data_IF_704444513857
#
_entry.id   IF_704444513857
#
_cell.length_a   1.000
_cell.length_b   1.000
_cell.length_c   1.000
_cell.angle_alpha   90.00
_cell.angle_beta   90.00
_cell.angle_gamma   90.00
#
_symmetry.space_group_name_H-M   'P 1'
#
loop_
_entity.id
_entity.type
_entity.pdbx_description
1 polymer ?
#
# COMPACT_ATOMS: atom_id res chain seq x y z
N UNK A 1 -24.50 34.31 -68.79
CA UNK A 1 -24.00 33.24 -69.22
C UNK A 1 -24.46 33.23 -70.91
N UNK A 2 -23.53 33.05 -71.63
CA UNK A 2 -24.33 33.22 -73.46
C UNK A 2 -24.52 31.64 -73.43
N UNK A 3 -26.52 31.42 -73.82
CA UNK A 3 -27.00 30.40 -74.18
C UNK A 3 -26.83 30.32 -75.43
N UNK A 4 -26.47 28.97 -76.05
CA UNK A 4 -26.05 28.42 -76.71
C UNK A 4 -26.93 28.27 -78.19
N UNK A 5 -28.16 28.64 -77.67
CA UNK A 5 -29.46 28.90 -78.65
C UNK A 5 -30.01 30.07 -78.69
N UNK A 6 -31.27 30.59 -79.51
CA UNK A 6 -31.90 31.84 -79.94
C UNK A 6 -33.05 31.03 -79.85
N UNK A 7 -34.30 32.03 -78.71
CA UNK A 7 -35.66 31.78 -79.59
C UNK A 7 -36.15 31.88 -80.62
N UNK A 8 -36.99 31.23 -81.43
CA UNK A 8 -37.13 31.39 -82.64
C UNK A 8 -37.89 32.50 -82.73
N UNK A 9 -39.01 32.77 -82.01
CA UNK A 9 -40.11 33.78 -81.45
C UNK A 9 -40.25 33.92 -79.94
N UNK A 10 -39.22 34.94 -79.97
CA UNK A 10 -39.05 35.63 -78.79
C UNK A 10 -40.47 36.55 -78.41
N UNK A 11 -40.97 37.03 -79.36
CA UNK A 11 -41.84 38.14 -78.90
C UNK A 11 -43.19 37.56 -79.02
N UNK A 12 -43.25 35.98 -78.94
CA UNK A 12 -44.37 35.30 -78.82
C UNK A 12 -44.25 34.29 -77.51
N UNK A 13 -43.20 34.10 -76.88
CA UNK A 13 -43.02 33.60 -75.69
C UNK A 13 -44.03 35.31 -74.29
N UNK A 14 -44.93 33.56 -73.79
CA UNK A 14 -46.25 34.32 -73.03
C UNK A 14 -45.29 35.29 -71.93
N UNK A 15 -45.13 36.37 -71.72
CA UNK A 15 -44.73 37.02 -70.49
C UNK A 15 -44.79 36.66 -68.79
N UNK A 16 -45.65 35.54 -68.87
CA UNK A 16 -46.10 34.32 -67.67
C UNK A 16 -44.73 33.79 -67.39
N UNK A 17 -44.07 33.17 -68.48
CA UNK A 17 -42.94 32.58 -68.40
C UNK A 17 -41.46 33.00 -68.43
N UNK A 18 -41.66 34.61 -68.23
CA UNK A 18 -40.25 35.42 -67.92
C UNK A 18 -40.40 35.86 -66.84
N UNK A 19 -38.86 35.72 -66.70
CA UNK A 19 -38.22 35.88 -65.20
C UNK A 19 -38.37 37.72 -65.38
N UNK A 20 -38.53 38.16 -64.01
CA UNK A 20 -38.88 39.60 -63.92
C UNK A 20 -37.39 40.18 -63.44
N UNK A 21 -36.36 39.40 -63.23
CA UNK A 21 -35.22 39.90 -62.93
C UNK A 21 -34.04 40.03 -64.01
N UNK A 22 -34.19 38.70 -64.84
CA UNK A 22 -33.23 38.51 -65.87
C UNK A 22 -33.97 39.06 -67.27
N UNK A 23 -35.53 39.04 -67.51
CA UNK A 23 -35.66 39.45 -68.83
C UNK A 23 -35.55 38.52 -69.58
N UNK A 24 -35.49 36.96 -69.80
CA UNK A 24 -35.98 36.35 -70.27
C UNK A 24 -36.52 34.96 -69.51
N UNK A 25 -36.56 34.10 -70.94
CA UNK A 25 -37.56 32.71 -70.09
C UNK A 25 -37.33 31.82 -68.93
N UNK A 26 -38.10 31.48 -67.88
CA UNK A 26 -37.13 30.80 -66.75
C UNK A 26 -36.28 29.79 -66.47
N UNK A 27 -35.01 29.34 -66.59
CA UNK A 27 -33.85 28.57 -66.84
C UNK A 27 -34.13 28.40 -64.93
N UNK A 28 -33.91 26.92 -64.81
CA UNK A 28 -34.28 26.32 -63.51
C UNK A 28 -34.96 27.00 -62.61
N UNK A 29 -36.56 26.75 -63.04
CA UNK A 29 -37.58 27.96 -61.83
C UNK A 29 -38.03 27.17 -60.67
N UNK A 30 -37.49 28.60 -60.08
CA UNK A 30 -37.92 28.19 -58.63
C UNK A 30 -39.24 28.90 -57.80
N UNK A 31 -40.27 28.90 -57.21
CA UNK A 31 -41.14 29.43 -56.45
C UNK A 31 -40.51 30.30 -54.95
N UNK A 32 -41.41 31.14 -54.67
CA UNK A 32 -41.77 31.29 -53.38
C UNK A 32 -42.74 30.93 -52.96
N UNK A 33 -43.22 30.58 -51.38
CA UNK A 33 -44.68 29.97 -50.58
C UNK A 33 -45.62 30.44 -51.46
N UNK A 34 -45.27 32.17 -52.07
CA UNK A 34 -46.69 32.35 -52.50
C UNK A 34 -47.17 32.47 -53.83
N UNK A 35 -46.43 31.32 -54.73
CA UNK A 35 -46.30 30.99 -56.10
C UNK A 35 -45.78 32.21 -56.96
N UNK A 36 -44.49 33.37 -56.81
CA UNK A 36 -44.06 33.91 -57.83
C UNK A 36 -42.70 33.11 -58.40
N UNK A 37 -42.63 33.18 -59.32
CA UNK A 37 -41.55 32.20 -60.14
C UNK A 37 -40.17 32.89 -60.58
N UNK A 38 -38.94 32.40 -60.04
CA UNK A 38 -37.73 33.13 -60.68
C UNK A 38 -36.68 32.33 -61.20
N UNK A 39 -35.68 32.32 -62.02
CA UNK A 39 -34.89 31.27 -62.31
C UNK A 39 -33.78 31.26 -60.67
N UNK A 40 -34.03 30.09 -60.83
CA UNK A 40 -32.67 29.68 -59.13
C UNK A 40 -31.95 30.71 -59.14
N UNK A 41 -30.82 30.71 -60.26
CA UNK A 41 -29.97 31.43 -60.23
C UNK A 41 -30.14 33.27 -59.74
N UNK A 42 -31.46 33.62 -60.49
CA UNK A 42 -31.31 34.97 -60.22
C UNK A 42 -32.12 34.86 -59.11
N UNK A 43 -32.73 34.25 -58.35
CA UNK A 43 -33.73 34.94 -56.72
C UNK A 43 -32.50 34.44 -55.83
N UNK A 44 -31.56 33.03 -56.25
CA UNK A 44 -30.33 33.15 -54.99
C UNK A 44 -30.00 34.40 -55.08
N UNK A 45 -29.51 34.89 -56.43
CA UNK A 45 -28.37 36.11 -56.17
C UNK A 45 -28.74 37.39 -55.68
N UNK A 46 -30.33 37.59 -56.01
CA UNK A 46 -31.13 38.50 -55.46
C UNK A 46 -30.91 38.21 -53.50
N UNK A 47 -31.41 37.55 -53.05
CA UNK A 47 -31.23 37.11 -51.78
C UNK A 47 -29.77 37.29 -51.18
N UNK A 48 -28.84 37.02 -51.86
CA UNK A 48 -27.53 37.28 -51.51
C UNK A 48 -26.87 38.66 -51.63
N UNK A 49 -27.18 39.26 -52.61
CA UNK A 49 -26.79 40.82 -52.68
C UNK A 49 -27.94 41.89 -52.42
N UNK A 50 -29.00 41.56 -52.39
CA UNK A 50 -30.15 42.75 -52.00
C UNK A 50 -30.34 42.45 -51.08
N UNK A 51 -31.91 41.79 -50.94
CA UNK A 51 -32.65 41.53 -49.90
C UNK A 51 -32.91 40.21 -49.64
N UNK A 52 -33.19 39.68 -48.40
CA UNK A 52 -33.65 38.29 -48.44
C UNK A 52 -35.33 38.33 -48.36
N UNK A 53 -35.10 38.55 -49.34
CA UNK A 53 -37.19 38.58 -49.35
C UNK A 53 -37.69 38.44 -51.11
N UNK A 54 -38.66 38.20 -51.16
CA UNK A 54 -39.22 37.82 -52.85
C UNK A 54 -39.39 39.39 -53.61
N UNK A 55 -38.40 39.67 -54.13
CA UNK A 55 -38.90 41.25 -55.38
C UNK A 55 -40.15 41.39 -55.44
N UNK A 56 -41.42 40.71 -55.36
CA UNK A 56 -42.62 40.44 -56.23
C UNK A 56 -43.56 40.70 -54.57
N UNK A 57 -43.64 40.56 -54.24
CA UNK A 57 -44.34 40.19 -52.91
C UNK A 57 -43.54 40.70 -51.03
N UNK A 58 -42.46 40.96 -51.68
CA UNK A 58 -41.66 41.38 -50.16
C UNK A 58 -41.39 40.84 -48.92
N UNK A 59 -42.56 39.65 -48.92
CA UNK A 59 -42.15 38.73 -47.98
C UNK A 59 -41.15 37.89 -47.58
N UNK A 60 -40.84 37.98 -46.53
CA UNK A 60 -39.00 37.10 -46.17
C UNK A 60 -38.94 35.94 -46.83
N UNK A 61 -37.75 35.73 -47.32
CA UNK A 61 -37.32 34.36 -48.44
C UNK A 61 -36.20 34.11 -47.87
N UNK A 62 -35.66 32.94 -47.89
CA UNK A 62 -34.22 32.56 -47.90
C UNK A 62 -33.99 31.22 -49.04
N UNK A 63 -32.83 30.98 -49.25
CA UNK A 63 -32.38 29.57 -50.14
C UNK A 63 -33.15 28.45 -49.88
N UNK A 64 -33.35 28.25 -48.66
CA UNK A 64 -33.72 27.13 -48.51
C UNK A 64 -35.22 26.63 -48.32
N UNK A 65 -36.25 27.96 -48.30
CA UNK A 65 -37.10 28.10 -48.24
C UNK A 65 -37.93 28.22 -49.68
N UNK A 66 -37.27 27.90 -51.04
CA UNK A 66 -37.56 28.11 -52.11
C UNK A 66 -37.72 26.64 -52.71
N UNK A 67 -38.88 26.71 -53.07
CA UNK A 67 -39.96 25.37 -53.76
C UNK A 67 -39.32 25.42 -55.36
N UNK A 68 -39.49 24.67 -55.93
CA UNK A 68 -38.97 23.85 -57.49
C UNK A 68 -40.07 24.31 -58.24
N UNK A 69 -40.40 24.73 -59.18
CA UNK A 69 -41.31 24.94 -60.12
C UNK A 69 -42.44 23.72 -60.21
N UNK A 70 -43.61 24.28 -60.68
CA UNK A 70 -44.76 22.53 -60.99
C UNK A 70 -44.22 22.35 -62.07
N UNK A 71 -43.99 20.99 -62.10
CA UNK A 71 -43.66 20.47 -63.68
C UNK A 71 -44.40 20.52 -65.03
N UNK A 72 -45.56 20.99 -64.94
CA UNK A 72 -46.45 21.80 -65.92
C UNK A 72 -45.59 22.99 -66.31
N UNK A 73 -45.46 23.94 -65.61
CA UNK A 73 -44.57 25.24 -65.90
C UNK A 73 -43.37 25.00 -66.88
N UNK A 74 -42.75 23.81 -66.07
CA UNK A 74 -41.03 23.22 -67.31
C UNK A 74 -41.67 22.78 -67.97
N UNK A 75 -42.45 21.48 -68.67
CA UNK A 75 -43.17 21.55 -69.64
C UNK A 75 -43.77 22.45 -70.48
N UNK A 76 -43.96 23.74 -70.55
CA UNK A 76 -44.53 24.74 -71.05
C UNK A 76 -42.87 25.28 -72.02
N UNK A 77 -42.47 25.43 -70.50
CA UNK A 77 -40.61 25.99 -70.93
C UNK A 77 -40.13 25.34 -71.73
N UNK A 78 -39.84 23.67 -71.90
CA UNK A 78 -39.66 22.91 -72.51
C UNK A 78 -40.03 22.65 -73.69
N UNK A 79 -41.32 22.76 -73.96
CA UNK A 79 -42.04 22.95 -75.16
C UNK A 79 -41.27 24.58 -76.15
N UNK A 80 -40.68 25.11 -75.73
CA UNK A 80 -40.35 26.49 -76.55
C UNK A 80 -39.58 26.21 -77.51
N UNK A 81 -39.49 26.76 -78.74
CA UNK A 81 -38.79 26.23 -79.58
C UNK A 81 -37.64 27.41 -79.56
N UNK A 82 -36.42 26.45 -80.19
CA UNK A 82 -34.77 27.32 -80.29
C UNK A 82 -34.39 27.01 -81.49
N UNK A 83 -33.28 27.93 -81.65
CA UNK A 83 -32.48 27.72 -82.63
C UNK A 83 -30.94 27.61 -82.39
N UNK A 84 -30.55 26.44 -82.88
CA UNK A 84 -28.81 26.25 -82.29
C UNK A 84 -28.01 27.37 -83.20
N UNK A 85 -27.19 27.96 -81.81
CA UNK A 85 -25.88 29.32 -82.03
C UNK A 85 -24.84 28.60 -83.15
N UNK A 86 -24.92 26.74 -82.71
CA UNK A 86 -23.74 26.55 -83.44
C UNK A 86 -23.69 25.58 -84.56
N UNK A 87 -24.97 25.05 -84.85
CA UNK A 87 -25.01 24.39 -86.02
C UNK A 87 -26.25 25.17 -87.08
N UNK A 88 -27.04 26.28 -86.45
CA UNK A 88 -28.31 26.87 -87.29
C UNK A 88 -29.74 25.69 -87.16
N UNK A 89 -29.25 24.88 -86.85
CA UNK A 89 -30.91 23.84 -86.74
C UNK A 89 -31.71 24.93 -85.65
N UNK A 90 -33.23 24.40 -87.14
CA UNK A 90 -34.43 25.80 -86.02
C UNK A 90 -35.26 24.29 -85.82
N UNK A 91 -36.17 24.33 -85.05
CA UNK A 91 -36.89 24.12 -84.75
C UNK A 91 -37.30 22.75 -83.57
N UNK A 92 -35.87 22.97 -82.61
CA UNK A 92 -35.56 22.44 -81.94
C UNK A 92 -35.89 22.66 -80.50
N UNK A 93 -36.66 21.64 -79.54
CA UNK A 93 -37.35 22.06 -78.20
C UNK A 93 -36.42 22.27 -77.22
N UNK A 94 -36.57 23.04 -76.75
CA UNK A 94 -35.50 24.10 -74.94
C UNK A 94 -35.18 22.33 -74.17
N UNK A 95 -36.06 21.70 -74.03
CA UNK A 95 -35.76 20.69 -72.94
C UNK A 95 -34.52 19.70 -73.94
N UNK A 96 -34.93 19.73 -74.91
CA UNK A 96 -33.62 18.82 -75.41
C UNK A 96 -33.06 19.44 -76.23
N UNK A 97 -32.67 20.92 -75.95
CA UNK A 97 -31.55 21.48 -76.78
C UNK A 97 -30.60 20.61 -76.19
N UNK A 98 -30.22 20.25 -75.20
CA UNK A 98 -28.63 19.57 -74.21
C UNK A 98 -28.26 18.25 -74.96
N UNK A 99 -29.56 17.99 -75.25
CA UNK A 99 -29.17 16.62 -76.02
C UNK A 99 -29.06 16.65 -77.46
N UNK A 100 -29.15 17.60 -78.14
CA UNK A 100 -28.68 17.92 -79.59
C UNK A 100 -27.50 18.46 -79.33
N UNK A 101 -26.91 19.81 -78.65
CA UNK A 101 -25.30 19.12 -77.80
C UNK A 101 -24.44 18.38 -77.98
N UNK A 102 -24.70 17.28 -76.94
CA UNK A 102 -24.41 16.76 -76.38
C UNK A 102 -24.21 15.12 -77.62
N UNK A 103 -25.28 14.74 -78.57
CA UNK A 103 -25.81 13.55 -79.05
C UNK A 103 -25.46 14.05 -80.77
N UNK A 104 -26.16 15.44 -81.29
CA UNK A 104 -26.46 15.59 -82.49
C UNK A 104 -25.99 16.19 -83.39
N UNK A 105 -25.40 17.60 -82.43
CA UNK A 105 -25.26 18.84 -83.22
C UNK A 105 -23.61 18.83 -83.90
N UNK A 106 -23.75 18.72 -85.71
CA UNK A 106 -22.76 18.83 -86.12
C UNK A 106 -21.36 19.33 -86.05
N UNK A 107 -21.67 20.66 -85.68
CA UNK A 107 -20.10 21.50 -85.94
C UNK A 107 -19.94 21.81 -84.09
N UNK A 108 -20.63 21.38 -83.16
CA UNK A 108 -19.96 21.47 -81.92
C UNK A 108 -18.76 21.07 -81.95
N UNK A 109 -17.96 21.23 -81.33
CA UNK A 109 -16.81 20.94 -80.79
C UNK A 109 -16.61 19.55 -79.78
N UNK A 110 -16.00 18.38 -79.78
CA UNK A 110 -15.41 17.54 -78.95
C UNK A 110 -14.26 17.08 -79.47
N UNK A 111 -13.91 16.49 -78.10
CA UNK A 111 -12.45 15.76 -78.23
C UNK A 111 -12.84 14.18 -78.29
N UNK A 112 -11.48 13.52 -78.95
CA UNK A 112 -11.36 11.89 -78.94
C UNK A 112 -12.22 11.45 -77.88
N UNK A 113 -12.71 10.10 -78.18
CA UNK A 113 -12.90 9.35 -77.21
C UNK A 113 -11.69 9.05 -76.27
N UNK A 114 -10.94 8.81 -76.71
CA UNK A 114 -9.50 8.56 -75.94
C UNK A 114 -8.42 9.87 -75.83
N UNK A 115 -9.32 10.72 -75.28
CA UNK A 115 -8.53 11.86 -74.44
C UNK A 115 -8.00 11.34 -73.22
N UNK A 116 -8.71 10.58 -73.06
CA UNK A 116 -8.00 10.03 -71.32
C UNK A 116 -6.92 9.63 -71.78
N UNK A 117 -6.70 8.71 -73.02
CA UNK A 117 -5.29 8.14 -73.24
C UNK A 117 -4.19 9.78 -73.70
N UNK A 118 -4.81 11.12 -73.49
CA UNK A 118 -4.13 11.93 -74.49
C UNK A 118 -4.08 12.05 -75.93
N UNK A 119 -4.78 11.57 -76.28
CA UNK A 119 -5.53 11.99 -77.77
C UNK A 119 -5.66 13.66 -77.38
N UNK A 120 -4.46 14.09 -78.44
CA UNK A 120 -4.86 15.86 -78.59
C UNK A 120 -5.75 16.17 -78.90
N UNK A 121 -6.73 15.57 -79.91
CA UNK A 121 -7.35 16.02 -81.28
C UNK A 121 -9.17 16.09 -80.70
N UNK A 122 -9.00 17.66 -80.80
CA UNK A 122 -10.30 18.33 -80.88
C UNK A 122 -11.03 18.94 -81.99
N UNK A 123 -12.60 18.29 -82.12
CA UNK A 123 -12.36 19.26 -83.59
C UNK A 123 -14.36 18.99 -83.56
N UNK A 124 -14.82 19.53 -84.58
CA UNK A 124 -15.98 19.67 -84.64
C UNK A 124 -16.45 17.72 -85.07
N UNK A 125 -18.01 17.80 -84.60
CA UNK A 125 -18.51 16.22 -84.10
C UNK A 125 -18.16 15.84 -85.59
N UNK A 126 -18.62 16.71 -87.17
CA UNK A 126 -19.00 15.91 -87.84
C UNK A 126 -17.26 15.15 -89.07
N UNK A 127 -16.75 16.01 -88.51
CA UNK A 127 -14.84 15.52 -88.46
C UNK A 127 -14.42 14.34 -87.96
N UNK A 128 -15.42 14.11 -86.39
CA UNK A 128 -15.17 13.08 -85.67
C UNK A 128 -14.68 11.96 -85.83
N UNK A 129 -15.50 11.43 -87.42
CA UNK A 129 -15.61 9.33 -87.83
C UNK A 129 -14.13 9.45 -88.69
N UNK A 130 -13.74 10.63 -89.29
CA UNK A 130 -12.54 10.89 -90.37
C UNK A 130 -11.45 10.70 -89.43
N UNK A 131 -11.52 11.31 -88.23
CA UNK A 131 -10.57 11.58 -86.85
C UNK A 131 -10.38 10.15 -86.38
N UNK A 132 -11.43 9.16 -86.17
CA UNK A 132 -11.37 7.88 -85.76
C UNK A 132 -10.76 6.66 -86.13
N UNK A 133 -11.33 6.58 -87.52
CA UNK A 133 -10.30 5.93 -88.85
C UNK A 133 -8.48 6.24 -88.42
N UNK A 134 -8.47 6.95 -88.11
CA UNK A 134 -7.09 7.68 -88.15
C UNK A 134 -5.87 7.47 -86.68
N UNK A 135 -7.06 7.20 -85.61
CA UNK A 135 -6.40 7.47 -84.25
C UNK A 135 -6.40 6.52 -83.98
N UNK A 136 -4.72 6.57 -83.52
CA UNK A 136 -3.53 5.56 -82.95
C UNK A 136 -3.84 5.17 -81.45
N UNK A 137 -4.44 5.81 -80.81
CA UNK A 137 -4.46 5.81 -79.26
C UNK A 137 -5.86 5.18 -78.83
N UNK A 138 -6.98 5.24 -80.11
CA UNK A 138 -8.46 4.48 -79.83
C UNK A 138 -8.17 2.75 -79.78
N UNK A 139 -7.38 2.24 -80.80
CA UNK A 139 -6.96 0.68 -80.81
C UNK A 139 -6.26 0.25 -79.83
N UNK A 140 -5.82 1.11 -79.00
CA UNK A 140 -4.82 0.72 -77.57
C UNK A 140 -5.73 1.29 -76.37
N UNK A 141 -6.78 1.41 -76.72
CA UNK A 141 -7.54 1.58 -75.61
C UNK A 141 -7.56 0.70 -74.67
N UNK A 142 -8.35 -0.39 -75.41
CA UNK A 142 -9.04 -1.85 -73.98
C UNK A 142 -7.62 -1.78 -73.50
N UNK A 143 -6.09 -2.06 -73.90
CA UNK A 143 -5.31 -2.63 -72.74
C UNK A 143 -4.55 -1.82 -72.23
N UNK A 144 -4.57 -0.29 -72.69
CA UNK A 144 -4.18 0.87 -71.89
C UNK A 144 -5.27 1.00 -70.92
N UNK A 145 -6.69 1.14 -70.83
CA UNK A 145 -7.78 1.31 -69.95
C UNK A 145 -7.67 -0.21 -68.94
N UNK A 146 -7.22 -1.45 -69.01
CA UNK A 146 -6.70 -2.55 -68.61
C UNK A 146 -6.00 -1.90 -67.35
N UNK A 147 -4.83 -1.82 -68.02
CA UNK A 147 -3.13 -1.22 -67.25
C UNK A 147 -2.94 0.10 -66.26
N UNK A 148 -4.06 0.85 -66.86
CA UNK A 148 -4.57 1.88 -65.97
C UNK A 148 -5.34 1.51 -64.52
N UNK A 149 -6.26 0.70 -65.00
CA UNK A 149 -7.56 0.32 -63.95
C UNK A 149 -6.31 -0.86 -63.02
N UNK A 150 -5.48 -1.36 -63.37
CA UNK A 150 -4.39 -2.38 -62.75
C UNK A 150 -3.43 -1.53 -61.83
N UNK A 151 -2.96 -0.60 -62.53
CA UNK A 151 -2.29 0.86 -61.60
C UNK A 151 -2.77 1.12 -60.45
N UNK A 152 -3.91 1.60 -60.71
CA UNK A 152 -4.85 2.07 -59.81
C UNK A 152 -5.04 1.18 -58.56
N UNK A 153 -5.37 0.12 -58.98
CA UNK A 153 -5.81 -0.86 -58.01
C UNK A 153 -4.19 -1.35 -57.27
N UNK A 154 -3.44 -1.37 -57.83
CA UNK A 154 -2.18 -1.47 -57.09
C UNK A 154 -1.24 -0.33 -55.87
N UNK A 155 -2.10 0.75 -56.77
CA UNK A 155 -1.71 2.08 -55.48
C UNK A 155 -2.62 2.08 -54.36
N UNK A 156 -3.78 1.84 -54.55
CA UNK A 156 -5.11 1.66 -53.70
C UNK A 156 -4.66 0.38 -52.55
N UNK A 157 -3.96 -0.73 -52.96
CA UNK A 157 -3.19 -1.89 -52.19
C UNK A 157 -1.95 -1.20 -51.86
N UNK A 158 -1.29 -0.27 -51.96
CA UNK A 158 -0.33 0.05 -51.74
C UNK A 158 -0.36 1.49 -50.44
N UNK A 159 -1.29 2.05 -50.92
CA UNK A 159 -2.01 2.95 -50.16
C UNK A 159 -2.59 2.67 -48.23
N UNK A 160 -3.29 1.39 -48.41
CA UNK A 160 -4.09 0.36 -47.53
C UNK A 160 -2.90 -0.28 -46.93
N UNK A 161 -1.38 -0.95 -47.61
CA UNK A 161 -0.60 -1.40 -46.89
C UNK A 161 0.10 -0.37 -46.13
N UNK A 162 0.60 0.69 -46.60
CA UNK A 162 0.91 1.61 -45.97
C UNK A 162 0.19 2.74 -44.65
N UNK A 163 -1.20 2.47 -44.63
CA UNK A 163 -2.03 2.33 -43.51
C UNK A 163 -1.60 1.75 -42.42
N UNK A 164 -2.10 -0.13 -43.03
CA UNK A 164 -1.45 -0.85 -41.48
C UNK A 164 -0.24 -0.72 -41.14
N UNK A 165 0.86 -0.53 -42.00
CA UNK A 165 1.65 -0.33 -41.03
C UNK A 165 2.27 0.87 -40.32
N UNK A 166 1.60 2.23 -40.34
CA UNK A 166 1.20 2.97 -39.16
C UNK A 166 0.89 2.68 -38.14
N UNK A 167 -0.44 1.85 -38.14
CA UNK A 167 -1.25 1.50 -37.25
C UNK A 167 -0.77 0.40 -36.82
N UNK A 168 0.01 -0.58 -37.32
CA UNK A 168 1.02 -1.31 -36.55
C UNK A 168 2.15 -0.95 -35.68
N UNK A 169 2.93 0.29 -36.42
CA UNK A 169 3.77 1.27 -35.55
C UNK A 169 3.20 1.64 -34.45
N UNK A 170 2.35 2.22 -34.40
CA UNK A 170 1.57 2.67 -33.68
C UNK A 170 1.12 2.09 -32.32
N UNK A 171 0.66 0.49 -32.24
CA UNK A 171 0.50 -0.28 -31.72
C UNK A 171 1.79 -0.56 -30.76
N UNK A 172 3.18 -0.67 -31.38
CA UNK A 172 4.13 -1.47 -31.07
C UNK A 172 4.56 -0.11 -30.11
N UNK A 173 4.75 1.15 -30.51
CA UNK A 173 4.67 2.11 -29.65
C UNK A 173 4.21 2.38 -28.07
N UNK A 174 3.03 1.84 -28.25
CA UNK A 174 1.99 1.66 -26.93
C UNK A 174 2.63 0.61 -26.51
N UNK A 175 3.10 -0.85 -26.59
CA UNK A 175 3.35 -1.85 -25.95
C UNK A 175 4.88 -1.52 -25.91
N UNK A 176 5.32 -0.69 -25.86
CA UNK A 176 6.75 -0.55 -25.81
C UNK A 176 6.77 0.72 -24.53
N UNK A 177 6.04 1.70 -24.44
CA UNK A 177 5.60 2.80 -23.28
C UNK A 177 5.05 1.49 -21.94
N UNK A 178 4.13 0.94 -22.18
CA UNK A 178 3.58 -0.23 -21.40
C UNK A 178 4.64 -1.09 -21.36
N UNK A 179 5.65 -1.98 -21.85
CA UNK A 179 7.03 -2.62 -21.46
C UNK A 179 7.30 -1.65 -20.48
N UNK A 180 8.31 -0.61 -20.61
CA UNK A 180 9.08 0.59 -20.20
C UNK A 180 8.76 1.06 -18.59
N UNK A 181 6.77 1.11 -18.53
CA UNK A 181 6.13 1.10 -17.45
C UNK A 181 6.56 -0.27 -16.19
N UNK A 182 6.53 -1.13 -17.09
CA UNK A 182 6.30 -2.62 -16.04
C UNK A 182 8.05 -2.59 -15.52
N UNK A 183 8.63 -2.08 -16.76
CA UNK A 183 9.96 -2.51 -15.97
C UNK A 183 10.82 -1.41 -15.10
N UNK A 184 9.87 -0.29 -15.06
CA UNK A 184 10.43 0.58 -13.76
C UNK A 184 9.86 0.53 -12.43
N UNK A 185 8.54 -0.26 -12.73
CA UNK A 185 7.34 -0.96 -11.87
C UNK A 185 8.60 -2.36 -10.79
N UNK A 186 9.04 -3.37 -11.57
CA UNK A 186 9.89 -3.86 -11.32
C UNK A 186 10.96 -3.47 -10.94
N UNK A 187 11.51 -2.53 -11.18
CA UNK A 187 12.73 -2.24 -10.80
C UNK A 187 12.82 -1.78 -9.48
N UNK A 188 11.71 -0.56 -9.27
CA UNK A 188 11.35 -0.08 -7.53
C UNK A 188 11.15 -1.58 -6.84
N UNK A 189 10.22 -2.20 -7.00
CA UNK A 189 9.94 -3.50 -6.28
C UNK A 189 11.00 -4.59 -6.13
N UNK A 190 12.20 -4.08 -6.84
CA UNK A 190 13.43 -4.86 -6.72
C UNK A 190 14.20 -4.32 -5.40
N UNK A 191 14.30 -2.71 -6.01
CA UNK A 191 15.73 -2.22 -4.81
C UNK A 191 14.90 -2.34 -3.55
N UNK A 192 13.16 -2.22 -3.21
CA UNK A 192 12.26 -2.83 -1.93
C UNK A 192 12.88 -4.12 -1.75
N UNK A 193 12.76 -5.13 -2.33
CA UNK A 193 12.69 -6.56 -2.32
C UNK A 193 14.77 -6.39 -1.19
N UNK A 194 15.96 -5.81 -1.96
CA UNK A 194 17.08 -5.84 -1.57
C UNK A 194 17.04 -5.29 -0.15
N UNK A 195 16.57 -3.73 -0.44
CA UNK A 195 16.52 -3.38 1.73
C UNK A 195 15.71 -4.25 2.50
N UNK A 196 14.63 -4.81 2.24
CA UNK A 196 14.03 -5.70 2.96
C UNK A 196 14.71 -6.57 3.08
N UNK A 197 15.62 -7.34 2.14
CA UNK A 197 16.31 -8.71 2.92
C UNK A 197 17.56 -8.08 3.63
N UNK A 198 18.09 -6.65 3.65
CA UNK A 198 19.38 -6.80 4.25
C UNK A 198 19.05 -6.46 5.40
N UNK A 199 17.47 -5.81 5.93
CA UNK A 199 16.89 -5.56 7.25
C UNK A 199 16.62 -7.30 7.77
N UNK A 200 16.31 -7.96 7.41
CA UNK A 200 15.88 -8.87 7.52
C UNK A 200 17.22 -10.04 8.40
N UNK A 201 18.81 -9.64 7.26
CA UNK A 201 19.57 -10.62 7.52
C UNK A 201 20.15 -9.26 9.40
N UNK A 202 20.00 -8.32 9.49
CA UNK A 202 20.32 -7.64 10.53
C UNK A 202 19.05 -7.81 11.70
N UNK A 203 17.94 -8.12 11.26
CA UNK A 203 17.37 -8.78 12.26
C UNK A 203 18.03 -10.00 12.76
N UNK A 204 17.89 -11.10 12.15
CA UNK A 204 18.30 -12.48 12.10
C UNK A 204 20.17 -12.11 12.93
N UNK A 205 20.65 -11.68 12.64
CA UNK A 205 22.16 -11.43 13.67
C UNK A 205 21.85 -10.82 14.95
N UNK A 206 20.60 -10.24 15.47
CA UNK A 206 20.23 -9.72 16.93
C UNK A 206 19.54 -11.02 17.24
N UNK A 207 18.95 -11.82 16.46
CA UNK A 207 18.21 -12.67 17.18
C UNK A 207 19.34 -13.51 17.57
N UNK A 208 20.10 -14.10 17.01
CA UNK A 208 21.23 -15.06 16.96
C UNK A 208 22.41 -14.63 18.52
N UNK A 209 22.56 -13.10 18.20
CA UNK A 209 22.99 -12.23 19.67
C UNK A 209 22.38 -12.47 20.90
N UNK A 210 20.68 -12.66 20.76
CA UNK A 210 19.56 -12.79 21.82
C UNK A 210 19.70 -13.75 22.69
N UNK A 211 19.86 -14.99 21.03
CA UNK A 211 19.87 -16.90 21.48
C UNK A 211 21.43 -17.26 22.48
N UNK A 212 22.58 -16.56 21.94
CA UNK A 212 23.73 -16.94 22.84
C UNK A 212 23.88 -16.32 24.27
N UNK A 213 22.91 -14.93 24.19
CA UNK A 213 22.81 -14.42 25.88
C UNK A 213 22.38 -15.22 26.53
N UNK A 214 20.72 -15.71 26.23
CA UNK A 214 20.29 -16.35 26.69
C UNK A 214 20.34 -17.52 26.97
N UNK A 215 20.80 -18.55 26.35
CA UNK A 215 21.90 -19.32 26.43
C UNK A 215 22.95 -19.31 27.73
N UNK A 216 23.92 -18.13 27.96
CA UNK A 216 24.42 -17.93 28.79
C UNK A 216 23.79 -17.45 30.33
N UNK A 217 22.95 -17.20 29.99
CA UNK A 217 22.07 -16.72 31.37
C UNK A 217 21.35 -18.37 31.88
N UNK A 218 20.53 -18.93 30.88
CA UNK A 218 20.42 -20.54 31.41
C UNK A 218 21.77 -21.00 32.35
N UNK A 219 22.67 -20.89 31.47
CA UNK A 219 23.99 -21.52 32.65
C UNK A 219 24.19 -20.72 33.61
N UNK A 220 23.93 -19.36 33.64
CA UNK A 220 24.02 -18.86 34.99
C UNK A 220 23.21 -19.12 36.13
N UNK A 221 21.90 -19.69 35.34
CA UNK A 221 20.63 -19.97 36.49
C UNK A 221 21.14 -21.45 37.13
N UNK A 222 21.43 -21.93 36.27
CA UNK A 222 22.22 -23.79 36.75
C UNK A 222 23.01 -23.65 38.11
N UNK A 223 24.18 -22.35 37.60
CA UNK A 223 24.86 -22.41 38.97
C UNK A 223 24.18 -21.75 40.09
N UNK A 224 23.33 -20.88 40.02
CA UNK A 224 23.09 -19.92 40.83
C UNK A 224 22.11 -21.24 41.17
N UNK A 225 21.38 -21.93 41.09
CA UNK A 225 20.37 -23.22 41.39
C UNK A 225 21.20 -24.56 42.28
N UNK A 226 22.69 -24.18 41.87
CA UNK A 226 23.57 -25.06 42.79
C UNK A 226 23.85 -24.75 43.67
N UNK A 227 24.31 -23.73 43.90
CA UNK A 227 24.71 -22.91 45.17
C UNK A 227 23.64 -22.78 45.98
N UNK A 228 22.34 -22.48 45.60
CA UNK A 228 21.09 -22.31 46.66
C UNK A 228 20.50 -23.81 46.81
N UNK A 229 21.23 -25.00 46.52
CA UNK A 229 20.51 -26.56 46.98
C UNK A 229 21.81 -26.07 48.24
N UNK A 230 23.04 -25.92 47.50
CA UNK A 230 24.53 -26.33 48.56
C UNK A 230 24.17 -25.42 49.87
N UNK A 231 23.48 -24.17 49.90
CA UNK A 231 23.54 -23.41 50.88
C UNK A 231 22.25 -23.82 51.39
N UNK A 232 21.27 -24.52 50.93
CA UNK A 232 20.02 -25.16 51.48
C UNK A 232 20.28 -26.54 52.94
N UNK A 233 21.36 -26.95 52.08
CA UNK A 233 21.81 -28.55 53.16
C UNK A 233 22.87 -27.92 53.92
N UNK A 234 23.86 -27.08 53.60
CA UNK A 234 24.29 -25.81 54.92
C UNK A 234 23.65 -25.68 56.21
N UNK A 235 21.99 -24.66 55.49
CA UNK A 235 21.46 -24.65 56.64
C UNK A 235 20.44 -25.45 57.06
N UNK A 236 20.67 -26.87 56.85
CA UNK A 236 20.05 -28.13 57.65
C UNK A 236 21.30 -28.12 58.21
N UNK A 237 22.01 -28.25 58.00
CA UNK A 237 23.41 -28.50 58.80
C UNK A 237 23.19 -27.59 60.18
N UNK A 238 23.39 -26.36 59.75
CA UNK A 238 23.04 -25.40 61.04
C UNK A 238 22.71 -25.55 61.86
N UNK A 239 21.17 -25.63 61.57
CA UNK A 239 19.99 -26.25 62.31
C UNK A 239 20.15 -27.36 63.12
N UNK A 240 20.62 -28.92 62.54
CA UNK A 240 21.16 -29.48 63.59
C UNK A 240 22.03 -29.71 64.55
N UNK A 241 23.33 -28.81 64.09
CA UNK A 241 24.24 -28.47 65.05
C UNK A 241 23.45 -27.51 66.23
N UNK A 242 23.08 -26.21 65.50
CA UNK A 242 21.76 -25.40 66.66
C UNK A 242 21.34 -26.52 67.71
N UNK A 243 20.46 -27.44 67.26
CA UNK A 243 19.79 -28.54 68.13
C UNK A 243 20.57 -29.31 68.67
N UNK A 244 21.45 -29.72 68.66
CA UNK A 244 22.44 -30.26 69.58
C UNK A 244 23.58 -29.66 70.10
N UNK A 245 23.78 -27.73 70.28
CA UNK A 245 24.01 -27.19 70.83
C UNK A 245 23.02 -27.26 72.02
N UNK A 246 21.86 -26.86 71.72
CA UNK A 246 20.78 -26.83 72.77
C UNK A 246 20.49 -28.27 73.42
N UNK A 247 20.79 -28.73 73.08
CA UNK A 247 20.36 -30.14 73.71
C UNK A 247 21.76 -30.66 74.86
N UNK A 248 23.08 -29.88 74.30
CA UNK A 248 24.11 -30.01 75.57
C UNK A 248 23.83 -28.79 76.58
N UNK A 249 23.58 -27.61 76.22
CA UNK A 249 23.74 -26.82 77.01
C UNK A 249 22.44 -27.42 77.82
N UNK A 250 21.32 -27.93 77.87
CA UNK A 250 19.97 -28.44 78.72
C UNK A 250 20.70 -30.18 79.34
N UNK A 251 21.40 -30.49 79.14
CA UNK A 251 22.82 -31.35 79.83
C UNK A 251 23.08 -31.18 80.45
N UNK A 252 23.77 -29.95 80.19
CA UNK A 252 24.64 -29.24 81.09
C UNK A 252 24.13 -28.78 82.77
N UNK A 253 23.02 -28.35 82.16
CA UNK A 253 22.19 -27.60 83.43
C UNK A 253 21.67 -28.82 84.39
N UNK A 254 21.11 -30.23 83.66
CA UNK A 254 20.51 -30.47 84.07
C UNK A 254 21.75 -31.49 84.87
N UNK A 255 22.96 -31.31 84.76
CA UNK A 255 24.09 -32.37 85.20
C UNK A 255 24.83 -31.30 86.26
N UNK A 256 24.50 -30.00 86.36
CA UNK A 256 24.64 -28.53 87.22
C UNK A 256 23.82 -29.25 88.55
N UNK A 257 22.16 -29.59 88.47
CA UNK A 257 21.49 -29.62 89.37
C UNK A 257 21.75 -30.68 89.86
N UNK A 258 22.08 -32.09 89.14
CA UNK A 258 22.84 -32.73 89.73
C UNK A 258 23.82 -32.91 90.48
N UNK A 259 25.12 -32.37 90.40
CA UNK A 259 26.25 -32.18 91.09
C UNK A 259 25.71 -30.31 92.74
N UNK A 260 24.42 -29.77 92.50
CA UNK A 260 24.74 -29.54 93.64
C UNK A 260 23.84 -30.47 94.41
N UNK A 261 22.57 -31.45 94.12
CA UNK A 261 22.13 -32.37 94.62
C UNK A 261 22.98 -33.30 95.36
N UNK A 262 24.21 -33.52 94.85
CA UNK A 262 25.31 -34.31 95.32
C UNK A 262 26.09 -33.35 96.51
N UNK A 263 26.43 -32.27 96.55
CA UNK A 263 26.73 -31.30 97.81
C UNK A 263 26.16 -31.17 98.56
N UNK A 264 24.63 -31.52 98.66
CA UNK A 264 23.98 -31.10 99.43
C UNK A 264 24.11 -32.71 100.14
N UNK A 265 24.02 -33.57 99.40
CA UNK A 265 24.00 -35.25 100.06
C UNK A 265 25.20 -35.17 100.71
N UNK A 266 26.34 -34.55 100.53
CA UNK A 266 27.96 -34.39 101.14
C UNK A 266 28.02 -33.34 102.10
N UNK A 267 27.28 -32.43 102.73
CA UNK A 267 26.73 -31.78 103.39
C UNK A 267 26.70 -32.70 104.53
N UNK A 268 25.41 -33.31 104.39
CA UNK A 268 24.41 -34.24 105.46
C UNK A 268 25.47 -34.87 106.48
N UNK A 269 26.46 -35.75 105.11
CA UNK A 269 27.26 -36.64 105.74
C UNK A 269 28.48 -36.12 106.70
N UNK A 270 29.20 -35.45 106.43
CA UNK A 270 30.08 -34.22 107.33
C UNK A 270 29.52 -33.26 108.29
N UNK A 271 28.18 -33.47 107.93
CA UNK A 271 27.92 -32.64 109.83
C UNK A 271 27.34 -33.88 111.04
N UNK A 272 27.16 -35.12 110.19
CA UNK A 272 26.92 -36.39 111.08
C UNK A 272 28.41 -36.60 111.88
N UNK A 273 29.48 -36.62 110.80
CA UNK A 273 30.99 -37.21 111.46
C UNK A 273 31.01 -35.85 112.18
N UNK A 274 31.17 -34.86 112.20
CA UNK A 274 31.20 -33.83 113.23
C UNK A 274 30.86 -33.98 114.61
N UNK A 275 29.41 -34.14 114.49
CA UNK A 275 29.05 -34.38 115.77
C UNK A 275 29.55 -35.78 116.33
N UNK A 276 29.30 -36.94 115.74
CA UNK A 276 30.04 -38.33 116.41
C UNK A 276 31.73 -37.59 116.89
N UNK A 277 32.52 -37.18 116.25
CA UNK A 277 33.75 -36.03 116.70
C UNK A 277 33.46 -35.35 118.24
N UNK A 278 32.82 -34.40 118.21
CA UNK A 278 32.28 -33.75 119.35
C UNK A 278 32.01 -34.63 120.54
N UNK A 279 31.41 -35.52 120.08
CA UNK A 279 31.05 -36.66 121.07
C UNK A 279 31.76 -37.67 121.76
N UNK A 280 32.72 -37.97 120.75
CA UNK A 280 33.94 -38.80 121.67
C UNK A 280 35.10 -37.83 122.22
N UNK A 281 34.80 -36.33 121.82
CA UNK A 281 35.69 -35.21 122.30
C UNK A 281 35.59 -35.03 124.18
N UNK A 282 33.89 -35.01 124.68
CA UNK A 282 33.28 -35.23 125.35
C UNK A 282 33.58 -36.24 126.41
N UNK A 283 33.60 -37.24 125.94
CA UNK A 283 33.58 -39.01 127.03
C UNK A 283 35.18 -38.46 126.73
N UNK A 284 36.42 -38.60 126.63
CA UNK A 284 37.31 -38.54 126.95
C UNK A 284 37.97 -37.37 127.46
N UNK A 285 37.17 -36.34 127.58
CA UNK A 285 36.93 -35.18 128.55
C UNK A 285 36.50 -35.81 130.22
N UNK A 286 35.79 -36.32 130.19
CA UNK A 286 35.42 -36.60 131.79
C UNK A 286 35.63 -37.45 132.08
N UNK A 287 36.58 -38.50 131.33
CA UNK A 287 37.84 -39.53 131.95
C UNK A 287 39.10 -39.40 132.44
N UNK A 288 39.49 -38.32 131.90
CA UNK A 288 40.58 -37.52 132.70
C UNK A 288 40.52 -36.53 133.66
N UNK A 289 39.27 -36.13 134.20
CA UNK A 289 38.71 -35.69 135.59
C UNK A 289 38.75 -36.73 136.43
N UNK A 290 38.30 -38.23 136.19
CA UNK A 290 37.80 -39.14 137.44
C UNK A 290 39.06 -40.01 137.76
N UNK A 291 40.76 -39.85 137.14
CA UNK A 291 41.62 -40.39 137.23
C UNK A 291 42.87 -39.70 137.63
N UNK A 292 42.63 -38.28 137.70
CA UNK A 292 43.64 -37.34 138.17
C UNK A 292 43.42 -36.83 139.84
N UNK A 293 42.51 -37.06 140.73
CA UNK A 293 42.90 -37.54 142.40
C UNK A 293 43.13 -38.12 142.89
N UNK A 294 44.11 -39.02 142.84
CA UNK A 294 45.45 -39.75 143.70
C UNK A 294 47.01 -39.65 143.47
N UNK A 295 47.47 -39.17 144.11
CA UNK A 295 48.62 -38.51 144.42
C UNK A 295 48.75 -36.40 143.92
N UNK A 296 49.31 -36.18 145.38
CA UNK A 296 48.97 -34.64 145.35
C UNK A 296 50.62 -34.31 144.80
N UNK A 297 50.38 -32.83 144.17
CA UNK A 297 51.15 -32.21 143.62
C UNK A 297 51.28 -32.12 142.11
N UNK A 298 50.10 -31.73 141.47
CA UNK A 298 50.41 -30.78 140.14
C UNK A 298 49.43 -29.54 140.02
N UNK A 299 49.91 -28.38 139.59
CA UNK A 299 49.81 -27.10 139.99
C UNK A 299 48.04 -27.05 139.36
N UNK A 300 47.33 -26.43 140.08
CA UNK A 300 45.96 -26.51 139.76
C UNK A 300 46.10 -24.96 138.59
N UNK A 301 46.80 -24.51 138.41
CA UNK A 301 46.71 -23.54 137.71
C UNK A 301 46.59 -23.98 136.64
N UNK A 302 47.51 -24.78 135.99
CA UNK A 302 47.92 -25.55 134.44
C UNK A 302 46.77 -26.05 133.70
N UNK A 303 45.70 -26.49 134.82
CA UNK A 303 44.40 -27.37 133.96
C UNK A 303 43.30 -26.70 133.35
N UNK A 304 43.21 -25.59 134.93
CA UNK A 304 42.79 -23.88 134.29
C UNK A 304 42.80 -23.59 133.00
N UNK A 305 44.23 -23.34 132.92
CA UNK A 305 45.07 -22.74 131.55
C UNK A 305 44.52 -23.49 130.40
N UNK A 306 44.66 -24.92 130.41
CA UNK A 306 44.41 -25.84 129.19
C UNK A 306 42.52 -25.91 129.16
N UNK A 307 41.97 -26.04 129.91
CA UNK A 307 40.51 -25.91 130.07
C UNK A 307 39.90 -24.61 129.26
N UNK A 308 40.09 -23.41 129.52
CA UNK A 308 40.19 -22.11 128.30
C UNK A 308 41.15 -22.23 127.14
N UNK A 309 41.68 -22.72 127.22
CA UNK A 309 42.20 -22.58 125.71
C UNK A 309 41.71 -23.96 124.92
N UNK A 310 41.13 -24.96 125.39
CA UNK A 310 39.93 -25.95 124.69
C UNK A 310 39.34 -25.14 124.51
N UNK A 311 38.26 -24.50 125.35
CA UNK A 311 37.22 -23.47 124.73
C UNK A 311 37.23 -22.42 123.80
N UNK A 312 38.87 -21.59 123.93
CA UNK A 312 38.86 -20.50 123.02
C UNK A 312 39.51 -21.49 121.41
N UNK A 313 39.69 -22.66 121.45
CA UNK A 313 39.64 -23.31 120.35
C UNK A 313 38.82 -23.94 119.29
N UNK A 314 37.58 -24.12 120.27
CA UNK A 314 36.52 -24.68 120.32
C UNK A 314 35.06 -23.37 119.58
N UNK A 315 35.59 -22.12 120.27
CA UNK A 315 34.55 -21.12 119.80
C UNK A 315 35.61 -20.56 118.35
N UNK A 316 36.80 -20.52 118.80
CA UNK A 316 37.30 -19.87 117.36
C UNK A 316 36.76 -21.01 116.12
N UNK A 317 36.74 -21.81 115.92
CA UNK A 317 36.36 -23.22 115.01
C UNK A 317 34.94 -22.89 114.80
N UNK A 318 33.65 -22.86 115.54
CA UNK A 318 32.81 -22.48 115.49
C UNK A 318 32.55 -21.11 114.23
N UNK A 319 33.01 -19.89 115.18
CA UNK A 319 33.11 -18.93 114.50
C UNK A 319 33.84 -19.05 112.94
N UNK A 320 34.55 -19.93 112.50
CA UNK A 320 35.20 -20.12 111.30
C UNK A 320 34.69 -20.89 110.56
N UNK A 321 33.56 -21.76 111.02
CA UNK A 321 32.47 -22.34 110.12
C UNK A 321 31.89 -21.71 110.17
N UNK A 322 31.17 -20.77 110.93
CA UNK A 322 29.64 -19.85 110.27
C UNK A 322 30.12 -18.47 109.22
N UNK A 323 31.93 -18.54 109.35
CA UNK A 323 31.82 -17.79 108.27
C UNK A 323 32.08 -18.22 106.73
N UNK A 324 32.56 -19.42 107.10
CA UNK A 324 32.51 -20.52 105.66
C UNK A 324 31.06 -20.42 104.91
N UNK A 325 29.93 -20.72 105.59
CA UNK A 325 28.95 -20.90 105.01
C UNK A 325 28.19 -19.52 104.54
N UNK A 326 28.57 -18.46 104.97
CA UNK A 326 28.19 -17.35 104.58
C UNK A 326 28.74 -16.28 103.13
N UNK A 327 30.04 -17.56 102.88
CA UNK A 327 30.78 -17.08 101.60
C UNK A 327 30.13 -17.71 100.08
N UNK A 328 29.38 -18.31 100.34
CA UNK A 328 29.00 -19.10 98.98
C UNK A 328 27.57 -19.03 98.98
N UNK A 329 26.66 -18.35 99.10
CA UNK A 329 25.59 -17.33 98.78
C UNK A 329 25.69 -16.34 97.88
N UNK A 330 26.55 -15.61 97.58
CA UNK A 330 26.89 -14.56 97.36
C UNK A 330 27.40 -14.42 95.48
N UNK A 331 27.87 -16.36 95.54
CA UNK A 331 28.08 -16.46 94.13
C UNK A 331 27.29 -17.06 93.10
N UNK A 332 26.00 -17.25 93.03
CA UNK A 332 24.88 -17.48 92.24
C UNK A 332 23.99 -16.65 91.59
N UNK A 333 24.46 -15.62 91.73
CA UNK A 333 23.57 -14.02 91.05
C UNK A 333 24.26 -13.35 90.16
N UNK A 334 25.18 -14.29 89.35
CA UNK A 334 26.08 -13.67 88.40
C UNK A 334 26.52 -14.46 86.89
N UNK A 335 25.51 -14.69 86.57
CA UNK A 335 25.62 -15.25 84.87
C UNK A 335 24.67 -15.77 84.50
#
# INVERSE_FOLDING_TARGET
MTTKYEYINESSISPNLICTICGSPFEDPYCCSHGHTFCRECITRWILTEKPSCPLCQERLTINSLIKAPHALCGILDDLLVKCKICGEIDLHRGNFDEHIQKRCPKTVISCSAADLQCPWTGQRAHFDRHLRGCHYEPMRATLSQLLSENKTMKDRIQQMTIRLTEQQNEIGLLNEYANQRRNQIQGQQNSITHLNEQIKQERIKLDEQRQQNQQLIKQTEEVNKYKNENQILTRKLAQANDRISSLIEESKNNKVRMVKLKEDHGGLTYSLLCCIVCLLIIVGISFTVVGARHGQVNTVALLVLGIIALVIALALSVRIMLMCGRDRNNNNAS
#
